data_IF_713484938478
#
_entry.id   IF_713484938478
#
_cell.length_a   1.000
_cell.length_b   1.000
_cell.length_c   1.000
_cell.angle_alpha   90.00
_cell.angle_beta   90.00
_cell.angle_gamma   90.00
#
_symmetry.space_group_name_H-M   'P 1'
#
loop_
_entity.id
_entity.type
_entity.pdbx_description
1 polymer ?
#
# COMPACT_ATOMS: atom_id res chain seq x y z
N UNK A 1 0.13 -12.60 17.42
CA UNK A 1 0.62 -11.30 17.43
C UNK A 1 0.77 -10.66 15.82
N UNK A 2 0.29 -10.90 14.70
CA UNK A 2 -0.41 -10.29 13.25
C UNK A 2 -1.21 -10.33 13.55
N UNK A 3 -2.58 -11.47 14.34
CA UNK A 3 -3.78 -11.63 14.29
C UNK A 3 -4.84 -10.35 14.50
N UNK A 4 -3.95 -9.43 15.25
CA UNK A 4 -4.44 -8.36 15.47
C UNK A 4 -4.33 -7.16 14.63
N UNK A 5 -3.70 -7.25 13.62
CA UNK A 5 -3.70 -6.65 12.13
C UNK A 5 -4.89 -6.82 11.52
N UNK A 6 -6.50 -5.56 11.45
CA UNK A 6 -7.49 -5.84 10.42
C UNK A 6 -7.11 -5.74 9.32
N UNK A 7 -7.48 -6.67 8.08
CA UNK A 7 -7.28 -6.67 6.59
C UNK A 7 -8.64 -6.76 5.99
N UNK A 8 -8.92 -6.15 4.48
CA UNK A 8 -9.68 -6.08 4.29
C UNK A 8 -9.23 -5.96 2.93
N UNK A 9 -9.85 -7.06 2.33
CA UNK A 9 -9.47 -7.42 0.49
C UNK A 9 -11.04 -6.83 0.46
N UNK A 10 -10.61 -6.02 -1.59
CA UNK A 10 -11.84 -5.49 -2.34
C UNK A 10 -11.50 -5.62 -3.61
N UNK A 11 -12.26 -6.69 -4.39
CA UNK A 11 -12.22 -6.90 -5.82
C UNK A 11 -12.07 -5.43 -6.37
N UNK A 12 -11.48 -5.69 -7.39
CA UNK A 12 -11.72 -4.56 -8.52
C UNK A 12 -10.93 -5.52 -9.79
N UNK A 13 -12.01 -5.30 -10.73
CA UNK A 13 -11.22 -5.55 -12.22
C UNK A 13 -10.27 -4.76 -12.75
N UNK A 14 -9.48 -5.81 -13.30
CA UNK A 14 -8.62 -5.51 -13.74
C UNK A 14 -7.93 -4.99 -14.67
N UNK A 15 -9.51 -4.97 -15.86
CA UNK A 15 -9.70 -3.64 -16.71
C UNK A 15 -9.50 -2.38 -16.30
N UNK A 16 -10.36 -2.02 -15.30
CA UNK A 16 -10.45 -0.87 -14.61
C UNK A 16 -8.67 -0.51 -14.01
N UNK A 17 -8.20 -1.19 -13.48
CA UNK A 17 -6.78 -0.93 -12.72
C UNK A 17 -5.83 -0.88 -13.69
N UNK A 18 -5.59 -1.48 -15.04
CA UNK A 18 -4.73 -1.03 -16.01
C UNK A 18 -5.27 -0.02 -16.76
N UNK A 19 -6.31 1.14 -16.85
CA UNK A 19 -6.85 2.38 -17.40
C UNK A 19 -6.12 3.45 -16.51
N UNK A 20 -6.14 3.42 -15.08
CA UNK A 20 -5.36 4.22 -14.25
C UNK A 20 -3.40 3.69 -13.92
N UNK A 21 -3.18 2.90 -13.82
CA UNK A 21 -1.90 1.97 -13.57
C UNK A 21 -1.55 1.56 -14.52
N UNK A 22 0.23 1.32 -14.30
CA UNK A 22 1.08 0.97 -14.73
C UNK A 22 0.99 -0.25 -15.11
N UNK A 23 1.52 -1.17 -16.01
CA UNK A 23 1.72 -2.76 -15.79
C UNK A 23 2.67 -3.40 -14.62
N UNK A 24 2.98 -2.74 -14.18
CA UNK A 24 3.75 -2.61 -12.75
C UNK A 24 4.79 -1.57 -11.91
N UNK A 25 4.59 -1.31 -10.67
CA UNK A 25 5.14 -0.54 -10.26
C UNK A 25 7.02 -0.79 -10.05
N UNK A 26 7.51 0.20 -10.41
CA UNK A 26 9.09 0.13 -10.47
C UNK A 26 9.49 0.48 -8.78
N UNK A 27 10.70 -0.23 -8.02
CA UNK A 27 10.51 -0.48 -6.76
C UNK A 27 11.76 0.61 -6.71
N UNK A 28 11.55 1.97 -5.82
CA UNK A 28 12.67 3.10 -5.40
C UNK A 28 14.07 2.55 -5.32
N UNK A 29 14.04 1.52 -4.53
CA UNK A 29 15.56 1.07 -4.36
C UNK A 29 15.69 -0.57 -4.81
N UNK A 30 15.99 -0.80 -5.98
CA UNK A 30 16.40 -1.89 -6.73
C UNK A 30 17.66 -2.75 -6.67
N UNK A 31 18.65 -2.35 -6.64
CA UNK A 31 19.97 -2.77 -6.37
C UNK A 31 20.28 -3.29 -5.17
N UNK A 32 19.95 -4.18 -4.12
CA UNK A 32 20.79 -4.64 -3.49
C UNK A 32 20.18 -6.51 -3.49
N UNK A 33 20.63 -7.55 -3.13
CA UNK A 33 20.10 -8.53 -2.75
C UNK A 33 19.15 -8.49 -1.72
N UNK A 34 19.35 -7.76 -0.78
CA UNK A 34 18.50 -7.89 0.44
C UNK A 34 16.98 -7.41 0.59
N UNK A 35 17.04 -6.18 -0.76
CA UNK A 35 16.02 -5.63 -1.39
C UNK A 35 15.03 -6.69 -1.84
N UNK A 36 15.74 -7.52 -2.58
CA UNK A 36 15.46 -8.53 -3.75
C UNK A 36 14.33 -9.63 -2.80
N UNK A 37 15.37 -9.70 -1.74
CA UNK A 37 14.80 -10.60 -0.46
C UNK A 37 13.88 -10.08 0.02
N UNK A 38 13.70 -9.20 0.32
CA UNK A 38 12.41 -8.24 1.06
C UNK A 38 10.97 -7.94 0.42
N UNK A 39 11.35 -8.75 -1.33
CA UNK A 39 10.38 -8.58 -2.31
C UNK A 39 9.65 -10.49 -2.16
N UNK A 40 10.39 -10.95 -2.02
CA UNK A 40 9.57 -12.37 -2.29
C UNK A 40 9.39 -13.23 -0.30
N UNK A 41 10.46 -12.44 0.64
CA UNK A 41 10.16 -13.18 2.13
C UNK A 41 9.80 -11.92 2.95
N UNK A 42 9.28 -12.53 3.96
CA UNK A 42 8.81 -11.34 4.96
C UNK A 42 10.00 -11.91 5.85
N UNK A 43 10.06 -10.70 6.85
CA UNK A 43 11.35 -10.82 8.27
C UNK A 43 10.75 -10.10 8.91
N UNK A 44 10.37 -11.19 9.99
CA UNK A 44 10.34 -10.54 10.94
C UNK A 44 11.91 -10.70 12.06
N UNK A 45 11.64 -9.91 12.90
CA UNK A 45 12.88 -9.37 13.60
C UNK A 45 13.13 -10.19 14.89
N UNK A 46 12.65 -11.16 15.09
CA UNK A 46 12.92 -12.01 15.82
C UNK A 46 13.68 -13.41 15.69
N UNK A 47 12.63 -14.11 14.17
CA UNK A 47 13.34 -15.23 13.57
C UNK A 47 12.83 -14.62 11.89
N UNK A 48 13.47 -14.94 10.97
CA UNK A 48 13.86 -15.26 9.59
C UNK A 48 13.29 -16.57 8.94
N UNK A 49 11.56 -16.22 9.42
CA UNK A 49 10.89 -17.20 8.69
C UNK A 49 10.57 -16.88 7.42
N UNK A 50 11.08 -17.52 6.64
CA UNK A 50 10.99 -17.36 4.92
C UNK A 50 9.84 -18.53 4.46
N UNK A 51 8.48 -18.16 5.12
CA UNK A 51 7.52 -18.80 4.54
C UNK A 51 6.96 -17.72 3.38
N UNK A 52 6.57 -17.98 2.56
CA UNK A 52 5.79 -17.22 1.31
C UNK A 52 4.58 -17.00 1.50
N UNK A 53 4.42 -15.77 2.43
CA UNK A 53 3.53 -15.25 3.68
C UNK A 53 1.85 -14.92 2.60
N UNK A 54 1.67 -16.02 1.66
CA UNK A 54 0.34 -15.95 0.90
C UNK A 54 -0.64 -15.95 1.32
N UNK A 55 -0.55 -16.86 2.33
CA UNK A 55 -1.14 -17.39 2.98
C UNK A 55 -2.09 -17.34 4.09
N UNK A 56 -1.30 -16.44 4.74
CA UNK A 56 -1.74 -15.16 5.61
C UNK A 56 -2.69 -14.19 5.21
N UNK A 57 -2.66 -13.17 4.15
CA UNK A 57 -3.63 -12.14 3.97
C UNK A 57 -4.72 -13.21 3.52
N UNK A 58 -4.47 -14.06 2.91
CA UNK A 58 -5.39 -14.64 2.24
C UNK A 58 -6.57 -15.70 2.90
N UNK A 59 -5.91 -16.31 3.84
CA UNK A 59 -6.67 -17.10 5.37
C UNK A 59 -7.74 -15.93 6.11
N UNK A 60 -7.01 -14.75 6.03
CA UNK A 60 -7.51 -13.69 7.37
C UNK A 60 -7.97 -12.46 7.17
N UNK A 61 -7.97 -12.22 5.75
CA UNK A 61 -8.39 -11.12 4.94
C UNK A 61 -10.48 -11.32 5.26
N UNK A 62 -10.88 -9.58 4.95
CA UNK A 62 -12.32 -9.68 5.03
C UNK A 62 -12.82 -9.07 3.51
N UNK A 63 -13.46 -9.90 2.62
CA UNK A 63 -13.58 -9.67 1.25
C UNK A 63 -14.67 -8.70 1.84
N UNK A 64 -14.58 -7.63 1.88
CA UNK A 64 -15.90 -6.27 2.01
C UNK A 64 -15.78 -5.41 0.48
N UNK A 65 -16.75 -4.70 0.23
CA UNK A 65 -16.74 -3.34 -1.04
C UNK A 65 -15.92 -2.32 -0.46
N UNK A 66 -15.74 -1.32 -1.49
CA UNK A 66 -14.98 -0.17 -0.94
C UNK A 66 -15.94 0.81 -0.20
N UNK A 67 -16.68 0.95 -0.12
CA UNK A 67 -17.87 1.77 0.56
C UNK A 67 -18.12 0.91 1.64
N UNK A 68 -18.10 0.20 2.22
CA UNK A 68 -18.50 -0.80 3.43
C UNK A 68 -16.84 -0.46 4.15
N UNK A 69 -15.49 -0.92 3.70
CA UNK A 69 -14.05 0.37 3.88
C UNK A 69 -14.59 1.54 4.27
N UNK A 70 -14.84 2.40 3.64
CA UNK A 70 -14.82 3.77 3.42
C UNK A 70 -15.95 3.87 5.11
N UNK A 71 -16.87 3.40 5.00
CA UNK A 71 -17.87 2.87 6.27
C UNK A 71 -16.85 2.96 7.53
N UNK A 72 -16.01 2.07 7.89
CA UNK A 72 -15.87 2.13 8.58
C UNK A 72 -14.45 2.80 9.28
N UNK A 73 -13.79 2.75 8.10
CA UNK A 73 -12.55 4.66 7.94
C UNK A 73 -13.12 5.84 8.61
N UNK A 74 -14.42 6.06 8.12
CA UNK A 74 -15.12 7.46 8.56
C UNK A 74 -15.41 7.28 10.01
N UNK A 75 -15.51 6.36 10.33
CA UNK A 75 -16.43 5.70 12.23
C UNK A 75 -15.07 5.89 13.16
N UNK A 76 -13.66 5.69 12.45
CA UNK A 76 -12.29 5.53 12.92
C UNK A 76 -12.49 7.01 14.29
N UNK A 77 -12.61 6.31 15.46
CA UNK A 77 -12.71 7.80 16.54
C UNK A 77 -11.40 8.43 16.46
N UNK A 78 -10.38 7.86 16.38
CA UNK A 78 -8.60 8.30 16.15
C UNK A 78 -8.26 8.65 14.92
N UNK A 79 -7.98 10.16 14.69
CA UNK A 79 -7.32 10.15 13.73
C UNK A 79 -6.46 10.37 13.10
N UNK A 80 -5.26 9.42 13.83
CA UNK A 80 -4.01 8.91 13.99
C UNK A 80 -3.78 7.63 13.19
N UNK A 81 -4.87 6.96 13.10
CA UNK A 81 -5.17 5.75 12.53
C UNK A 81 -4.91 5.57 10.67
N UNK A 82 -3.92 4.80 10.85
CA UNK A 82 -3.95 4.52 9.27
C UNK A 82 -4.02 3.38 8.48
N UNK A 83 -4.55 2.89 7.77
CA UNK A 83 -4.27 1.55 6.90
C UNK A 83 -3.62 1.96 5.68
N UNK A 84 -2.07 0.81 5.91
CA UNK A 84 -1.30 0.47 4.58
C UNK A 84 -2.25 -0.09 3.31
N UNK A 85 -2.08 0.11 2.43
CA UNK A 85 -2.69 -0.25 1.17
C UNK A 85 -2.06 -0.19 0.02
N UNK A 86 -2.12 -1.45 -0.73
CA UNK A 86 -1.67 -2.38 -1.60
C UNK A 86 -2.49 -2.19 -2.81
N UNK A 87 -2.62 -1.81 -4.26
CA UNK A 87 -3.16 -1.98 -5.11
C UNK A 87 -2.33 -3.17 -6.05
N UNK A 88 -3.19 -4.33 -6.43
CA UNK A 88 -2.98 -5.28 -7.38
C UNK A 88 -3.23 -5.38 -8.28
N UNK A 89 -2.96 -5.99 -9.08
CA UNK A 89 -4.30 -6.50 -10.88
C UNK A 89 -5.35 -6.47 -10.32
N UNK A 90 -6.08 -7.13 -9.49
CA UNK A 90 -7.56 -7.44 -9.26
C UNK A 90 -7.84 -7.28 -8.12
N UNK A 91 -7.41 -6.52 -7.04
CA UNK A 91 -7.66 -6.12 -5.91
C UNK A 91 -7.15 -5.46 -4.73
N UNK A 92 -7.53 -4.34 -3.66
CA UNK A 92 -7.22 -3.67 -3.12
C UNK A 92 -7.25 -4.59 -1.73
N UNK A 93 -5.79 -4.58 -1.11
CA UNK A 93 -6.13 -5.06 0.21
C UNK A 93 -5.64 -4.16 1.32
N UNK A 94 -5.82 -3.27 2.41
CA UNK A 94 -6.16 -2.39 3.22
C UNK A 94 -5.67 -3.31 4.68
N UNK A 95 -4.66 -3.05 5.32
CA UNK A 95 -3.95 -3.21 6.64
C UNK A 95 -4.39 -1.88 7.19
N UNK A 96 -4.58 -2.41 9.01
CA UNK A 96 -5.05 -1.54 9.95
C UNK A 96 -3.78 -1.24 10.07
N UNK A 97 -2.63 -0.21 10.26
CA UNK A 97 -1.16 -0.29 10.84
C UNK A 97 -1.26 0.42 12.59
N UNK A 98 -0.93 -0.82 13.64
CA UNK A 98 -1.18 -0.75 14.85
C UNK A 98 -0.35 0.78 15.22
N UNK A 99 -1.76 1.75 15.72
CA UNK A 99 -0.36 3.19 16.12
C UNK A 99 -0.27 2.94 17.71
N UNK A 100 -0.76 1.70 18.58
CA UNK A 100 -0.49 1.58 19.99
C UNK A 100 1.13 0.82 20.21
N UNK A 101 1.66 0.16 18.85
CA UNK A 101 2.98 -0.74 18.69
C UNK A 101 3.94 0.07 18.34
N UNK A 102 5.10 -0.40 18.82
CA UNK A 102 6.01 0.66 18.53
C UNK A 102 6.38 0.71 16.89
N UNK A 103 7.00 2.02 16.15
CA UNK A 103 7.02 2.35 15.00
C UNK A 103 7.62 1.62 14.06
N UNK A 104 8.55 0.55 14.36
CA UNK A 104 9.15 -0.95 13.51
C UNK A 104 7.49 -1.27 13.04
N UNK A 105 6.74 -1.57 13.79
CA UNK A 105 5.54 -2.13 13.14
C UNK A 105 5.02 -1.70 11.40
N UNK A 106 5.03 -0.42 11.87
CA UNK A 106 4.25 0.19 10.50
C UNK A 106 5.14 -0.60 8.94
N UNK A 107 6.70 -0.41 8.75
CA UNK A 107 7.09 -1.06 7.85
C UNK A 107 6.37 -2.61 8.02
N UNK A 108 6.55 -3.22 8.99
CA UNK A 108 6.40 -4.39 8.66
C UNK A 108 4.58 -4.79 8.34
N UNK A 109 4.01 -4.10 8.34
CA UNK A 109 2.29 -4.17 7.72
C UNK A 109 2.41 -4.13 6.22
N UNK A 110 3.01 -3.28 6.04
CA UNK A 110 3.58 -3.08 4.47
C UNK A 110 4.13 -4.11 4.08
N UNK A 111 5.60 -4.81 4.61
CA UNK A 111 6.01 -5.55 3.79
C UNK A 111 5.09 -6.64 3.84
N UNK A 112 4.42 -7.12 4.79
CA UNK A 112 3.13 -8.34 5.06
C UNK A 112 2.53 -8.24 3.94
N UNK A 113 1.84 -7.06 3.35
CA UNK A 113 0.99 -6.72 2.13
C UNK A 113 1.93 -7.14 0.88
N UNK A 114 3.20 -6.56 0.76
CA UNK A 114 3.66 -6.65 -0.49
C UNK A 114 5.04 -7.60 -0.96
N UNK A 115 5.44 -8.16 0.28
CA UNK A 115 5.90 -9.73 0.32
C UNK A 115 5.17 -10.81 -0.81
N UNK A 116 5.94 -11.43 -1.37
CA UNK A 116 5.68 -12.55 -2.35
C UNK A 116 4.46 -12.30 -3.27
N UNK A 117 3.92 -10.82 -3.25
CA UNK A 117 2.82 -9.90 -4.55
C UNK A 117 4.18 -8.78 -5.06
N UNK A 118 4.65 -8.87 -4.92
CA UNK A 118 5.94 -7.07 -5.62
C UNK A 118 6.03 -7.25 -6.73
N UNK A 119 5.79 -8.45 -7.82
CA UNK A 119 5.66 -8.03 -9.41
C UNK A 119 4.15 -8.10 -9.25
N UNK A 120 3.32 -8.24 -8.36
CA UNK A 120 2.00 -7.45 -9.52
C UNK A 120 1.29 -6.31 -8.44
N UNK A 121 2.32 -5.58 -8.10
CA UNK A 121 1.89 -4.40 -7.34
C UNK A 121 2.04 -3.35 -8.62
N UNK A 122 0.69 -2.49 -8.18
CA UNK A 122 0.30 -1.49 -9.48
C UNK A 122 0.87 0.26 -8.24
N UNK A 123 0.34 0.23 -7.13
CA UNK A 123 0.37 1.16 -6.40
C UNK A 123 0.87 0.51 -4.75
N UNK A 124 1.42 1.42 -3.87
CA UNK A 124 1.33 1.07 -2.13
C UNK A 124 1.47 2.41 -1.68
N UNK A 125 1.09 2.57 -0.09
CA UNK A 125 0.04 3.92 -0.12
C UNK A 125 -0.08 3.83 1.14
N UNK A 126 -0.70 4.88 1.98
CA UNK A 126 -1.45 4.51 3.55
C UNK A 126 -3.07 5.83 2.93
N UNK A 127 -3.61 4.94 3.53
CA UNK A 127 -4.91 5.89 3.45
C UNK A 127 -5.91 6.00 5.19
N UNK A 128 -5.87 7.15 5.14
CA UNK A 128 -6.62 7.57 6.89
C UNK A 128 -7.69 8.54 7.06
N UNK A 129 -8.44 8.81 7.64
CA UNK A 129 -9.77 9.70 7.71
C UNK A 129 -8.93 11.28 8.76
N UNK A 130 -9.50 12.47 8.49
CA UNK A 130 -8.71 13.29 9.58
C UNK A 130 -10.03 13.72 10.64
N UNK A 131 -9.73 14.29 11.62
CA UNK A 131 -10.99 15.12 12.48
C UNK A 131 -11.71 15.68 11.91
N UNK A 132 -11.76 16.17 10.70
CA UNK A 132 -13.03 16.56 9.92
C UNK A 132 -13.73 15.61 9.06
N UNK A 133 -13.30 14.80 8.96
CA UNK A 133 -13.78 13.42 8.26
C UNK A 133 -13.58 13.45 6.75
N UNK A 134 -12.45 14.15 6.12
CA UNK A 134 -11.57 13.91 5.06
C UNK A 134 -10.78 13.37 4.97
N UNK A 135 -10.64 12.32 3.64
CA UNK A 135 -10.22 10.98 2.84
C UNK A 135 -9.20 11.06 2.58
N UNK A 136 -7.66 10.91 2.93
CA UNK A 136 -6.24 11.25 2.43
C UNK A 136 -5.81 10.33 2.02
N UNK A 137 -5.20 10.06 1.03
CA UNK A 137 -4.27 9.37 0.18
C UNK A 137 -2.69 9.53 -0.11
N UNK A 138 -1.74 8.31 0.13
CA UNK A 138 -0.18 9.18 0.09
C UNK A 138 -0.03 7.74 -0.32
N UNK A 139 1.51 8.13 -0.78
CA UNK A 139 2.26 6.71 -1.33
C UNK A 139 3.74 6.93 -0.62
N UNK A 140 3.19 7.05 0.59
CA UNK A 140 4.57 6.24 1.81
C UNK A 140 4.32 5.07 1.91
N UNK A 141 5.05 4.48 1.15
CA UNK A 141 5.47 2.99 1.19
C UNK A 141 6.66 2.28 1.48
N UNK A 142 7.58 3.00 1.78
CA UNK A 142 9.08 3.09 1.81
C UNK A 142 9.50 2.52 0.97
N UNK A 143 10.25 1.10 0.30
CA UNK A 143 11.11 0.41 -0.51
C UNK A 143 10.16 0.31 -1.71
N UNK A 144 8.83 0.18 -1.68
CA UNK A 144 7.68 0.07 -2.96
C UNK A 144 7.37 1.57 -3.71
N UNK A 145 7.79 2.78 -2.85
CA UNK A 145 6.91 4.08 -2.73
C UNK A 145 7.27 4.32 -4.20
N UNK A 146 5.62 4.49 -4.59
CA UNK A 146 4.91 5.05 -6.34
C UNK A 146 5.90 6.23 -6.67
N UNK A 147 5.51 6.54 -7.63
CA UNK A 147 6.56 8.19 -8.06
C UNK A 147 5.23 9.00 -7.44
N UNK A 148 5.59 9.81 -7.04
CA UNK A 148 4.72 11.17 -6.77
C UNK A 148 3.51 11.02 -8.07
N UNK A 149 4.06 11.58 -9.32
CA UNK A 149 2.85 11.56 -10.47
C UNK A 149 1.24 10.27 -10.38
N UNK A 150 1.64 9.55 -9.47
CA UNK A 150 0.74 8.08 -9.27
C UNK A 150 -0.47 8.59 -8.14
N UNK A 151 -0.11 9.89 -7.45
CA UNK A 151 -0.62 10.21 -6.20
C UNK A 151 -2.20 10.64 -6.98
N UNK A 152 -1.94 11.26 -8.24
CA UNK A 152 -3.11 11.75 -8.78
C UNK A 152 -4.09 10.61 -9.26
N UNK A 153 -3.28 9.65 -10.07
CA UNK A 153 -3.66 8.16 -10.74
C UNK A 153 -4.85 7.23 -9.63
N UNK A 154 -4.11 7.56 -8.46
CA UNK A 154 -5.13 6.91 -7.38
C UNK A 154 -5.50 8.01 -6.94
N UNK A 155 -6.23 9.06 -6.66
CA UNK A 155 -6.84 9.99 -6.26
C UNK A 155 -8.22 9.95 -7.51
N UNK A 156 -8.01 9.95 -8.59
CA UNK A 156 -8.71 9.82 -10.03
C UNK A 156 -9.41 7.85 -9.38
N UNK A 157 -8.69 6.79 -9.43
CA UNK A 157 -9.44 5.61 -9.46
C UNK A 157 -10.37 5.40 -8.16
N UNK A 158 -9.73 6.08 -7.40
CA UNK A 158 -10.90 6.18 -5.41
C UNK A 158 -12.54 6.74 -6.06
N UNK A 159 -12.41 7.83 -7.21
CA UNK A 159 -13.18 8.69 -7.07
C UNK A 159 -14.04 7.88 -7.90
N UNK A 160 -13.39 7.54 -9.47
CA UNK A 160 -14.00 6.57 -9.89
C UNK A 160 -14.68 5.12 -9.66
N UNK A 161 -14.11 4.65 -8.58
CA UNK A 161 -14.73 3.52 -8.00
C UNK A 161 -16.04 4.08 -6.75
N UNK A 162 -15.97 5.39 -6.17
CA UNK A 162 -16.63 5.76 -5.56
C UNK A 162 -17.15 7.48 -5.48
N UNK A 163 -17.67 7.84 -6.39
CA UNK A 163 -18.31 9.31 -7.17
C UNK A 163 -18.59 10.49 -6.76
N UNK A 164 -19.31 9.66 -5.39
CA UNK A 164 -19.66 10.99 -4.07
C UNK A 164 -19.04 11.02 -3.21
N UNK A 165 -17.57 10.60 -3.18
CA UNK A 165 -16.22 11.01 -1.87
C UNK A 165 -15.04 11.33 -2.62
N UNK A 166 -14.98 12.70 -1.90
CA UNK A 166 -13.78 12.98 -2.22
C UNK A 166 -12.37 12.41 -1.61
N UNK A 167 -11.17 12.85 -2.24
CA UNK A 167 -10.32 11.88 -1.62
C UNK A 167 -9.08 12.95 -1.95
N UNK A 168 -8.02 13.62 -0.94
CA UNK A 168 -7.62 14.15 -1.20
C UNK A 168 -5.72 13.90 -0.74
N UNK A 169 -5.12 14.05 -2.33
CA UNK A 169 -3.34 13.10 -1.84
C UNK A 169 -2.43 13.97 -1.56
N UNK A 170 -1.80 13.29 -0.96
CA UNK A 170 -0.27 13.73 -0.24
C UNK A 170 0.67 13.21 -0.99
N UNK A 171 1.49 13.78 -1.74
CA UNK A 171 2.61 13.67 -2.12
C UNK A 171 4.21 13.67 -1.67
N UNK A 172 4.68 12.14 -1.02
CA UNK A 172 6.17 12.27 -0.84
C UNK A 172 7.37 12.03 -1.62
N UNK A 173 7.73 13.30 -2.49
CA UNK A 173 8.72 13.25 -2.99
C UNK A 173 9.86 12.43 -3.21
N UNK A 174 10.54 11.55 -4.27
CA UNK A 174 11.63 11.04 -3.90
C UNK A 174 12.90 12.34 -4.04
N UNK A 175 13.16 12.16 -2.90
CA UNK A 175 14.57 13.01 -3.33
C UNK A 175 15.86 12.10 -3.46
N UNK A 176 16.09 12.29 -4.79
CA UNK A 176 17.29 11.23 -5.20
C UNK A 176 16.53 10.50 -6.25
N UNK A 177 16.63 11.07 -7.97
CA UNK A 177 17.38 10.00 -8.99
C UNK A 177 18.70 10.54 -9.06
N UNK A 178 19.46 9.82 -8.57
CA UNK A 178 21.10 9.20 -8.95
C UNK A 178 21.29 10.48 -10.03
N UNK A 179 22.36 10.97 -9.93
CA UNK A 179 22.68 12.07 -10.77
C UNK A 179 22.66 11.12 -12.77
N UNK A 180 22.03 11.51 -13.40
CA UNK A 180 22.23 10.73 -15.01
C UNK A 180 24.56 10.51 -15.07
N UNK A 181 24.44 9.83 -14.85
CA UNK A 181 25.70 9.95 -15.82
C UNK A 181 26.20 10.03 -17.40
N UNK A 182 26.15 11.31 -17.37
CA UNK A 182 26.49 11.38 -18.80
C UNK A 182 27.03 10.35 -19.39
N UNK A 183 26.81 9.95 -20.52
CA UNK A 183 27.05 8.85 -21.49
C UNK A 183 28.11 9.76 -21.84
N UNK A 184 29.20 9.66 -21.77
CA UNK A 184 30.56 10.04 -22.09
C UNK A 184 30.27 9.40 -23.70
N UNK A 185 30.25 9.67 -24.89
CA UNK A 185 30.58 8.97 -25.88
C UNK A 185 31.53 8.56 -26.05
#
# INVERSE_FOLDING_TARGET
MYDECLIYKIFVPNEIVQYYFPNYLIAYKENNLLNYQRRIYFFSSSNSTRIPFDDYIDQNSNWISLKSFLQILLREPNSQIRYSFVLLDNYLIFIRVPYLLPKSFHPLCKHITISSRSQYVRFAGEIWCDEFKQIYVNNNSGTYRPSDVLIQSIIEFFSYLLPKKQFYGISYRINALPPMRERIL
#
